data_IF_896075955896
#
_entry.id   IF_896075955896
#
_cell.length_a   1.000
_cell.length_b   1.000
_cell.length_c   1.000
_cell.angle_alpha   90.00
_cell.angle_beta   90.00
_cell.angle_gamma   90.00
#
_symmetry.space_group_name_H-M   'P 1'
#
loop_
_entity.id
_entity.type
_entity.pdbx_description
1 polymer ?
#
# COMPACT_ATOMS: atom_id res chain seq x y z
N UNK A 1 11.88 -8.55 -3.43
CA UNK A 1 11.76 -7.08 -2.57
C UNK A 1 12.79 -6.95 -1.07
N UNK A 2 13.08 -8.03 -0.43
CA UNK A 2 13.80 -7.76 0.71
C UNK A 2 15.31 -7.99 -0.03
N UNK A 3 15.60 -8.68 -0.71
CA UNK A 3 17.38 -8.60 -1.25
C UNK A 3 17.68 -6.82 -1.56
N UNK A 4 16.49 -6.72 -2.72
CA UNK A 4 16.85 -5.25 -3.22
C UNK A 4 17.01 -4.03 -2.24
N UNK A 5 16.27 -4.37 -0.92
CA UNK A 5 15.74 -3.62 0.17
C UNK A 5 16.87 -3.52 0.73
N UNK A 6 17.88 -4.47 0.78
CA UNK A 6 18.80 -4.71 1.71
C UNK A 6 20.11 -4.06 0.88
N UNK A 7 20.29 -4.41 -0.54
CA UNK A 7 21.01 -3.87 -1.56
C UNK A 7 21.23 -2.22 -1.36
N UNK A 8 19.95 -1.58 -1.68
CA UNK A 8 20.03 -0.11 -1.35
C UNK A 8 20.16 0.40 0.47
N UNK A 9 19.85 -0.64 1.47
CA UNK A 9 20.75 -0.11 2.75
C UNK A 9 21.88 -0.20 2.62
N UNK A 10 22.47 -1.01 2.21
CA UNK A 10 24.18 -1.07 1.60
C UNK A 10 24.94 -0.20 1.42
N UNK A 11 24.25 0.15 -0.30
CA UNK A 11 24.30 1.15 -1.30
C UNK A 11 24.53 2.74 -0.23
N UNK A 12 23.91 2.64 0.40
CA UNK A 12 23.28 4.19 1.15
C UNK A 12 24.10 4.08 2.34
N UNK A 13 24.40 2.85 3.15
CA UNK A 13 25.49 3.09 4.25
C UNK A 13 24.64 3.46 5.20
N UNK A 14 23.44 2.75 5.42
CA UNK A 14 22.25 2.85 6.45
C UNK A 14 22.27 1.14 7.04
N UNK A 15 22.83 0.62 7.14
CA UNK A 15 22.50 -1.20 7.56
C UNK A 15 22.14 -1.05 8.98
N UNK A 16 23.01 0.32 9.82
CA UNK A 16 23.21 0.07 10.95
C UNK A 16 22.07 1.03 11.36
N UNK A 17 21.26 1.19 10.93
CA UNK A 17 19.61 2.22 11.09
C UNK A 17 18.48 1.38 11.04
N UNK A 18 18.94 0.47 9.81
CA UNK A 18 17.79 -0.50 9.13
C UNK A 18 18.03 -1.83 9.09
N UNK A 19 17.09 -2.51 9.92
CA UNK A 19 16.14 -3.85 9.94
C UNK A 19 15.27 -4.44 9.01
N UNK A 20 15.58 -5.19 7.62
CA UNK A 20 14.56 -5.44 6.98
C UNK A 20 14.29 -7.21 6.67
N UNK A 21 13.26 -7.25 6.83
CA UNK A 21 12.71 -8.79 7.13
C UNK A 21 11.57 -9.35 6.32
N UNK A 22 11.50 -10.38 6.12
CA UNK A 22 10.26 -11.13 5.95
C UNK A 22 9.37 -11.28 6.23
N UNK A 23 8.35 -10.68 6.65
CA UNK A 23 6.90 -11.08 7.06
C UNK A 23 5.49 -10.51 6.40
N UNK A 24 4.80 -11.55 7.81
CA UNK A 24 3.21 -11.67 6.76
C UNK A 24 2.40 -10.17 7.65
N UNK A 25 1.93 -9.77 7.10
CA UNK A 25 1.03 -8.63 7.68
C UNK A 25 -0.03 -8.87 8.64
N UNK A 26 -0.44 -10.14 8.31
CA UNK A 26 -1.50 -10.51 9.38
C UNK A 26 -0.74 -11.53 10.71
N UNK A 27 0.14 -11.24 10.51
CA UNK A 27 1.12 -12.12 11.71
C UNK A 27 2.44 -11.67 12.06
N UNK A 28 2.63 -10.39 12.41
CA UNK A 28 3.58 -9.76 12.30
C UNK A 28 4.85 -10.08 13.38
N UNK A 29 6.05 -10.69 13.41
CA UNK A 29 7.41 -11.37 13.52
C UNK A 29 7.84 -10.31 15.08
N UNK A 30 6.62 -9.50 15.76
CA UNK A 30 7.59 -8.51 16.68
C UNK A 30 6.55 -8.76 18.17
N UNK A 31 6.95 -8.19 18.85
CA UNK A 31 6.51 -8.46 20.21
C UNK A 31 5.34 -7.00 20.38
N UNK A 32 4.59 -7.50 21.27
CA UNK A 32 3.88 -6.65 22.08
C UNK A 32 4.32 -5.12 22.21
N UNK A 33 3.70 -4.10 21.65
CA UNK A 33 3.92 -2.38 22.16
C UNK A 33 5.49 -2.29 21.49
N UNK A 34 6.19 -2.70 20.83
CA UNK A 34 7.82 -2.67 20.28
C UNK A 34 7.68 -1.18 19.94
N UNK A 35 6.90 -0.66 18.82
CA UNK A 35 7.50 0.60 17.74
C UNK A 35 6.40 1.87 18.58
N UNK A 36 6.92 3.13 18.55
CA UNK A 36 6.56 4.27 19.09
C UNK A 36 5.56 4.63 17.56
N UNK A 37 5.98 3.91 16.64
CA UNK A 37 5.16 4.58 14.96
C UNK A 37 5.13 3.10 14.04
N UNK A 38 4.58 3.18 13.63
CA UNK A 38 4.37 2.15 12.01
C UNK A 38 3.79 3.24 10.93
N UNK A 39 4.16 3.16 9.69
CA UNK A 39 3.96 3.32 8.78
C UNK A 39 3.45 2.43 7.47
N UNK A 40 2.70 1.99 7.33
CA UNK A 40 2.08 1.34 5.76
C UNK A 40 1.69 2.02 4.55
N UNK A 41 2.15 1.65 3.91
CA UNK A 41 1.90 2.21 2.27
C UNK A 41 1.20 1.03 1.71
N UNK A 42 0.16 1.51 1.07
CA UNK A 42 -0.64 0.50 0.01
C UNK A 42 0.16 -0.93 0.53
N UNK A 43 -0.69 -1.62 1.24
CA UNK A 43 -0.48 -2.67 2.33
C UNK A 43 -1.88 -3.41 2.21
N UNK A 44 -2.55 -2.74 2.62
CA UNK A 44 -3.97 -3.19 3.77
C UNK A 44 -5.46 -3.40 2.41
N UNK A 45 -5.13 -2.93 1.56
CA UNK A 45 -6.48 -2.56 0.39
C UNK A 45 -5.64 -3.92 -0.49
N UNK A 46 -4.20 -4.56 -0.23
CA UNK A 46 -4.17 -5.76 -1.03
C UNK A 46 -4.83 -6.96 0.01
N UNK A 47 -5.38 -7.02 1.28
CA UNK A 47 -5.00 -8.14 2.33
C UNK A 47 -6.19 -8.05 2.14
N UNK A 48 -6.94 -9.62 2.54
CA UNK A 48 -8.04 -10.85 2.34
C UNK A 48 -8.61 -9.56 3.81
N UNK A 49 -8.17 -10.15 4.78
CA UNK A 49 -8.56 -9.67 6.08
C UNK A 49 -8.28 -8.58 6.92
N UNK A 50 -8.60 -7.45 6.58
CA UNK A 50 -8.20 -5.86 6.64
C UNK A 50 -8.16 -5.58 8.49
N UNK A 51 -8.76 -6.11 9.17
CA UNK A 51 -9.12 -6.25 10.48
C UNK A 51 -8.17 -6.33 11.24
N UNK A 52 -7.37 -7.98 10.53
CA UNK A 52 -6.44 -8.85 11.38
C UNK A 52 -5.07 -8.42 11.01
N UNK A 53 -5.19 -7.84 9.68
CA UNK A 53 -3.97 -6.50 9.66
C UNK A 53 -3.54 -5.45 10.16
N UNK A 54 -4.66 -4.66 10.99
CA UNK A 54 -5.05 -3.30 11.89
C UNK A 54 -4.98 -3.95 13.41
N UNK A 55 -4.83 -5.52 13.41
CA UNK A 55 -5.04 -5.38 14.89
C UNK A 55 -3.62 -5.76 15.37
N UNK A 56 -2.95 -6.68 14.05
CA UNK A 56 -1.34 -6.94 14.12
C UNK A 56 -0.36 -5.46 14.28
N UNK A 57 -0.88 -4.29 13.40
CA UNK A 57 -0.16 -3.33 13.41
C UNK A 57 -0.52 -2.58 15.18
N UNK A 58 -1.58 -2.62 15.83
CA UNK A 58 -2.04 -2.11 16.89
C UNK A 58 -0.92 -3.20 17.97
N UNK A 59 -1.25 -4.12 17.20
CA UNK A 59 -0.05 -5.43 18.42
C UNK A 59 1.06 -4.62 18.70
N UNK A 60 1.60 -4.44 17.89
CA UNK A 60 3.29 -4.23 17.50
C UNK A 60 3.93 -2.55 18.13
N UNK A 61 2.18 -1.64 17.85
CA UNK A 61 2.67 -0.25 18.00
C UNK A 61 2.37 -0.36 19.62
N UNK A 62 3.22 0.81 20.12
CA UNK A 62 2.98 1.11 21.86
C UNK A 62 1.42 1.95 21.94
N UNK A 63 1.67 1.88 23.46
CA UNK A 63 -0.13 2.36 23.83
C UNK A 63 0.55 4.15 23.93
N UNK A 64 -0.19 5.10 22.87
CA UNK A 64 -0.23 6.33 22.51
C UNK A 64 0.63 6.53 21.22
N UNK A 65 1.33 5.66 20.58
CA UNK A 65 2.27 5.51 19.28
C UNK A 65 1.12 5.67 18.33
N UNK A 66 1.58 5.90 17.17
CA UNK A 66 1.35 6.24 16.03
C UNK A 66 0.87 5.73 14.93
N UNK A 67 -0.16 4.99 14.12
CA UNK A 67 -0.40 4.32 12.63
C UNK A 67 -0.34 5.13 11.87
N UNK A 68 0.41 5.39 10.65
CA UNK A 68 0.57 6.39 9.46
C UNK A 68 0.35 5.03 8.36
N UNK A 69 -0.94 5.62 7.77
CA UNK A 69 -1.45 4.57 6.37
C UNK A 69 -0.95 5.71 5.08
N UNK A 70 -1.01 5.20 4.07
CA UNK A 70 -1.02 5.66 2.52
C UNK A 70 -1.73 4.26 2.01
N UNK A 71 -3.13 4.59 1.48
CA UNK A 71 -3.94 3.33 0.88
C UNK A 71 -4.81 3.96 -0.15
N UNK A 72 -4.82 3.31 -1.01
CA UNK A 72 -5.75 3.41 -2.43
C UNK A 72 -6.97 3.53 -1.84
N UNK A 73 -7.78 4.45 -3.07
CA UNK A 73 -8.84 5.01 -2.28
C UNK A 73 -9.92 5.04 -3.42
N UNK A 74 -11.03 4.64 -3.12
CA UNK A 74 -12.20 5.37 -4.24
C UNK A 74 -12.77 6.50 -3.47
N UNK A 75 -12.68 7.74 -4.80
CA UNK A 75 -12.66 8.80 -4.32
C UNK A 75 -13.76 9.57 -4.93
N UNK A 76 -14.77 8.53 -5.85
CA UNK A 76 -15.87 9.12 -5.90
C UNK A 76 -16.79 7.25 -5.87
N UNK A 77 -18.07 7.62 -5.13
CA UNK A 77 -19.32 6.84 -5.17
C UNK A 77 -19.46 5.73 -5.94
N UNK A 78 -19.64 4.84 -5.77
CA UNK A 78 -20.65 3.58 -6.60
C UNK A 78 -19.81 3.30 -8.30
N UNK A 79 -18.46 3.26 -7.92
CA UNK A 79 -17.07 2.71 -8.76
C UNK A 79 -17.96 1.88 -9.95
N UNK A 80 -17.71 2.02 -11.28
CA UNK A 80 -18.36 0.82 -12.17
C UNK A 80 -18.05 -0.52 -12.07
N UNK A 81 -18.60 -1.29 -11.81
CA UNK A 81 -17.82 -3.28 -12.08
C UNK A 81 -16.90 -3.17 -12.87
N UNK A 82 -16.68 -2.68 -14.09
CA UNK A 82 -15.07 -3.24 -14.66
C UNK A 82 -14.35 -2.16 -14.11
N UNK A 83 -14.42 -1.48 -13.20
CA UNK A 83 -13.02 -0.67 -12.62
C UNK A 83 -12.78 -1.51 -11.31
N UNK A 84 -13.88 -1.90 -10.78
CA UNK A 84 -13.78 -3.04 -9.70
C UNK A 84 -12.89 -4.45 -10.05
N UNK A 85 -14.09 -5.09 -11.06
CA UNK A 85 -13.24 -6.29 -11.84
C UNK A 85 -11.38 -6.46 -12.41
N UNK A 86 -11.19 -4.40 -13.18
CA UNK A 86 -9.86 -4.62 -13.03
C UNK A 86 -8.96 -4.62 -12.11
N UNK A 87 -9.42 -3.93 -10.63
CA UNK A 87 -8.44 -4.01 -9.59
C UNK A 87 -8.32 -5.44 -9.06
N UNK A 88 -9.42 -5.99 -8.79
CA UNK A 88 -9.47 -7.59 -8.52
C UNK A 88 -8.41 -8.13 -8.96
N UNK A 89 -8.77 -8.33 -10.44
CA UNK A 89 -7.93 -9.11 -11.66
C UNK A 89 -6.39 -8.68 -12.19
N UNK A 90 -6.64 -7.61 -12.58
CA UNK A 90 -5.30 -7.35 -13.51
C UNK A 90 -4.73 -5.82 -12.28
N UNK A 91 -4.99 -5.42 -11.34
CA UNK A 91 -4.41 -4.50 -10.63
C UNK A 91 -4.06 -5.16 -8.91
N UNK A 92 -3.37 -6.30 -9.34
CA UNK A 92 -2.68 -7.05 -8.04
C UNK A 92 -3.88 -7.49 -6.95
N UNK A 93 -4.99 -7.58 -7.25
CA UNK A 93 -6.36 -7.72 -6.47
C UNK A 93 -6.72 -6.69 -5.33
N UNK A 94 -6.35 -5.29 -5.64
CA UNK A 94 -6.63 -4.57 -4.83
C UNK A 94 -8.04 -4.30 -3.91
N UNK A 95 -8.62 -4.06 -2.88
CA UNK A 95 -9.76 -4.25 -2.73
C UNK A 95 -10.17 -2.67 -2.25
N UNK A 96 -10.07 -1.48 -2.46
CA UNK A 96 -9.75 0.05 -1.88
C UNK A 96 -11.29 0.04 -0.96
N UNK A 97 -11.04 0.89 -0.32
CA UNK A 97 -12.76 1.34 0.46
C UNK A 97 -12.75 3.33 -0.40
N UNK A 98 -13.90 3.36 0.38
CA UNK A 98 -14.17 4.86 0.27
C UNK A 98 -13.61 5.63 1.23
N UNK A 99 -12.95 6.98 1.81
CA UNK A 99 -12.66 7.92 2.26
C UNK A 99 -13.24 7.25 3.67
N UNK A 100 -14.35 7.33 3.71
CA UNK A 100 -15.35 6.72 4.85
C UNK A 100 -15.32 5.76 5.28
N UNK A 101 -15.11 5.05 4.22
CA UNK A 101 -14.79 3.27 4.52
C UNK A 101 -13.60 2.74 5.39
N UNK A 102 -12.49 3.96 5.19
CA UNK A 102 -11.28 3.71 5.66
C UNK A 102 -11.11 4.49 6.88
N UNK A 103 -11.70 5.06 7.02
CA UNK A 103 -11.49 6.05 8.29
C UNK A 103 -12.55 4.81 9.42
N UNK A 104 -14.01 4.40 9.28
CA UNK A 104 -14.55 4.02 9.88
C UNK A 104 -13.83 2.49 10.20
N UNK A 105 -13.37 1.63 9.39
CA UNK A 105 -12.37 0.76 9.65
C UNK A 105 -11.19 0.50 10.28
N UNK A 106 -10.77 2.08 10.54
CA UNK A 106 -9.74 2.23 11.52
C UNK A 106 -10.16 3.03 13.33
N UNK A 107 -11.40 3.12 12.48
CA UNK A 107 -12.20 3.45 14.07
C UNK A 107 -12.53 2.32 15.13
N UNK A 108 -13.53 1.28 14.40
CA UNK A 108 -13.73 -0.05 14.30
C UNK A 108 -12.88 -1.35 14.77
N UNK A 109 -11.18 -0.49 14.50
CA UNK A 109 -10.04 -1.11 14.76
C UNK A 109 -9.59 -0.98 16.17
N UNK A 110 -10.20 0.35 16.55
CA UNK A 110 -9.77 0.72 18.07
C UNK A 110 -8.48 2.06 17.56
N UNK A 111 -8.38 2.24 16.84
CA UNK A 111 -7.77 3.32 16.13
C UNK A 111 -8.50 4.39 16.32
N UNK A 112 -7.83 6.02 16.74
CA UNK A 112 -8.42 6.77 16.97
C UNK A 112 -7.69 8.03 15.42
N UNK A 113 -8.44 8.56 14.52
CA UNK A 113 -8.01 8.95 13.48
C UNK A 113 -7.87 10.69 14.22
N UNK A 114 -6.82 10.37 14.02
CA UNK A 114 -6.17 12.48 14.48
C UNK A 114 -6.42 13.34 12.82
N UNK A 115 -5.97 12.83 11.72
CA UNK A 115 -5.96 13.59 10.33
C UNK A 115 -6.12 12.45 9.06
N UNK A 116 -6.84 13.18 8.11
CA UNK A 116 -7.15 12.11 7.02
C UNK A 116 -7.06 12.88 5.90
N UNK A 117 -6.24 13.02 4.85
CA UNK A 117 -6.01 13.32 3.88
C UNK A 117 -6.53 12.74 2.51
N UNK A 118 -7.46 13.37 1.61
CA UNK A 118 -7.79 12.42 0.75
C UNK A 118 -6.99 12.96 -1.05
N UNK A 119 -6.39 12.56 -1.60
CA UNK A 119 -5.80 13.24 -2.83
C UNK A 119 -6.27 12.09 -4.04
N UNK A 120 -6.33 13.32 -5.19
CA UNK A 120 -7.30 12.38 -6.25
C UNK A 120 -5.72 11.95 -7.01
N UNK A 121 -6.01 11.07 -7.68
CA UNK A 121 -4.61 10.45 -8.73
C UNK A 121 -4.25 11.34 -10.12
N UNK A 122 -3.68 11.95 -10.55
CA UNK A 122 -3.91 13.06 -11.70
C UNK A 122 -3.23 11.77 -12.46
N UNK A 123 -4.14 11.38 -13.62
CA UNK A 123 -3.54 11.05 -14.62
C UNK A 123 -2.37 11.96 -15.57
N UNK A 124 -1.27 11.57 -15.55
CA UNK A 124 -0.34 12.52 -16.46
C UNK A 124 -0.76 12.21 -17.67
N UNK A 125 -1.27 13.29 -18.54
CA UNK A 125 -1.61 13.47 -19.91
C UNK A 125 -0.64 12.65 -20.54
N UNK A 126 -0.86 11.97 -21.83
CA UNK A 126 0.46 11.06 -22.73
C UNK A 126 1.28 12.18 -23.18
N UNK A 127 1.28 13.49 -22.82
CA UNK A 127 1.93 14.13 -23.47
C UNK A 127 3.06 14.91 -22.51
N UNK A 128 2.97 14.54 -21.39
CA UNK A 128 3.88 14.36 -20.02
C UNK A 128 4.49 13.03 -19.49
N UNK A 129 4.78 12.40 -20.76
CA UNK A 129 5.85 11.50 -20.26
C UNK A 129 6.98 11.45 -19.23
N UNK A 130 7.08 11.44 -18.12
CA UNK A 130 8.08 12.21 -16.99
C UNK A 130 8.75 11.36 -17.17
N UNK A 131 10.06 11.51 -16.50
CA UNK A 131 11.50 11.03 -17.12
C UNK A 131 11.71 9.87 -16.02
N UNK A 132 10.77 9.59 -14.54
CA UNK A 132 10.24 8.31 -14.13
C UNK A 132 9.49 7.36 -14.57
N UNK A 133 8.76 8.06 -15.63
CA UNK A 133 8.26 7.07 -15.95
C UNK A 133 8.59 6.03 -17.28
N UNK A 134 9.56 7.05 -17.96
CA UNK A 134 10.69 6.20 -18.86
C UNK A 134 11.53 5.47 -18.27
N UNK A 135 12.38 5.76 -17.16
CA UNK A 135 13.14 4.84 -16.73
C UNK A 135 12.48 3.56 -16.16
N UNK A 136 11.45 3.88 -15.47
CA UNK A 136 9.91 2.30 -15.21
C UNK A 136 10.09 1.49 -16.51
N UNK A 137 9.79 2.14 -17.74
CA UNK A 137 9.79 1.53 -18.89
C UNK A 137 10.60 0.58 -19.23
N UNK A 138 12.09 1.23 -19.80
CA UNK A 138 13.33 1.17 -19.89
C UNK A 138 13.77 0.04 -19.16
N UNK A 139 13.51 0.14 -17.50
CA UNK A 139 13.84 -0.71 -16.74
C UNK A 139 13.01 -2.41 -16.79
N UNK A 140 11.81 -1.88 -16.88
CA UNK A 140 10.56 -3.04 -17.01
C UNK A 140 11.59 -4.38 -18.54
N UNK A 141 11.43 -3.48 -19.84
CA UNK A 141 12.03 -3.74 -20.35
C UNK A 141 13.50 -4.14 -20.31
N UNK A 142 14.66 -3.70 -20.06
CA UNK A 142 15.84 -4.40 -19.37
C UNK A 142 15.22 -5.80 -18.59
N UNK A 143 14.60 -5.96 -17.40
CA UNK A 143 14.42 -7.24 -16.86
C UNK A 143 13.52 -8.01 -17.54
N UNK A 144 12.66 -7.58 -18.83
CA UNK A 144 12.28 -9.01 -19.54
C UNK A 144 13.59 -9.72 -19.90
N UNK A 145 14.58 -9.07 -20.78
CA UNK A 145 15.48 -9.40 -21.57
C UNK A 145 16.48 -10.12 -20.43
N UNK A 146 17.00 -9.71 -18.96
CA UNK A 146 17.83 -10.48 -18.27
C UNK A 146 17.63 -11.26 -17.64
N UNK A 147 16.13 -11.74 -17.24
CA UNK A 147 15.81 -12.70 -16.47
C UNK A 147 14.74 -13.65 -16.80
N UNK A 148 14.69 -14.42 -17.37
CA UNK A 148 13.47 -15.78 -17.73
C UNK A 148 12.59 -15.55 -16.95
N UNK A 149 13.20 -16.37 -16.09
CA UNK A 149 11.72 -16.29 -14.94
C UNK A 149 11.08 -15.19 -14.70
N UNK A 150 11.50 -14.04 -14.66
CA UNK A 150 10.04 -12.60 -14.59
C UNK A 150 9.22 -12.37 -15.77
N UNK A 151 9.51 -13.14 -16.88
CA UNK A 151 9.16 -12.70 -17.91
C UNK A 151 7.66 -12.84 -18.07
N UNK A 152 6.88 -13.94 -17.37
CA UNK A 152 5.72 -13.80 -17.31
C UNK A 152 4.88 -13.28 -16.95
N UNK A 153 5.82 -12.56 -15.63
CA UNK A 153 5.12 -11.56 -14.50
C UNK A 153 4.78 -10.44 -15.30
N UNK A 154 6.06 -9.85 -15.69
CA UNK A 154 6.24 -9.16 -16.80
C UNK A 154 5.49 -8.58 -17.88
N UNK A 155 4.72 -9.51 -18.74
CA UNK A 155 4.23 -9.88 -19.64
C UNK A 155 2.47 -9.62 -19.18
N UNK A 156 2.41 -10.14 -18.18
CA UNK A 156 1.20 -9.81 -17.38
C UNK A 156 0.98 -8.21 -16.68
N UNK A 157 2.22 -7.82 -16.58
CA UNK A 157 2.01 -6.21 -15.72
C UNK A 157 1.17 -5.50 -16.81
N UNK A 158 2.43 -5.69 -18.24
CA UNK A 158 2.27 -4.61 -19.51
C UNK A 158 0.38 -4.86 -19.85
N UNK A 159 0.06 -6.18 -20.12
CA UNK A 159 -1.18 -6.73 -20.52
C UNK A 159 -2.12 -5.98 -19.22
N UNK A 160 -1.93 -6.03 -18.07
CA UNK A 160 -2.74 -5.48 -16.89
C UNK A 160 -2.79 -3.90 -17.51
N UNK A 161 -1.45 -3.39 -17.28
CA UNK A 161 -2.03 -1.90 -17.99
C UNK A 161 -2.79 -1.51 -19.25
N UNK A 162 -2.50 -2.34 -20.41
CA UNK A 162 -2.93 -1.83 -21.27
C UNK A 162 -4.37 -2.53 -21.12
N UNK A 163 -4.90 -3.06 -20.62
CA UNK A 163 -6.24 -3.41 -20.07
C UNK A 163 -7.16 -2.27 -18.80
N UNK A 164 -6.49 -1.08 -18.40
CA UNK A 164 -6.62 -0.65 -17.86
C UNK A 164 -7.74 0.52 -18.42
N UNK A 165 -8.64 0.67 -17.79
CA UNK A 165 -9.99 1.59 -18.36
C UNK A 165 -9.47 2.70 -18.08
N UNK A 166 -9.68 3.71 -19.09
CA UNK A 166 -8.99 5.34 -19.35
C UNK A 166 -9.47 6.05 -17.90
N UNK A 167 -10.54 6.03 -17.46
CA UNK A 167 -11.86 6.47 -16.92
C UNK A 167 -11.19 6.02 -15.43
N UNK A 168 -10.29 5.59 -15.30
CA UNK A 168 -10.49 4.58 -13.84
C UNK A 168 -9.57 5.84 -12.96
N UNK A 169 -8.93 6.76 -13.04
CA UNK A 169 -8.11 7.85 -12.27
C UNK A 169 -8.95 8.96 -12.10
N UNK A 170 -10.21 9.03 -12.63
CA UNK A 170 -11.57 9.96 -12.13
C UNK A 170 -12.16 9.30 -11.16
N UNK A 171 -11.54 8.39 -10.53
CA UNK A 171 -12.47 6.93 -9.36
C UNK A 171 -11.74 7.10 -8.00
N UNK A 172 -10.37 7.42 -8.37
CA UNK A 172 -9.10 6.72 -7.48
C UNK A 172 -8.16 8.05 -6.74
N UNK A 173 -8.08 7.83 -6.30
CA UNK A 173 -7.07 8.39 -5.58
C UNK A 173 -6.10 7.71 -4.25
N UNK A 174 -5.36 8.50 -3.26
CA UNK A 174 -4.89 7.45 -2.03
C UNK A 174 -5.53 8.41 -0.71
N UNK A 175 -5.56 8.35 0.26
CA UNK A 175 -5.94 8.68 1.87
C UNK A 175 -4.84 8.60 2.68
N UNK A 176 -4.39 9.59 2.98
CA UNK A 176 -2.98 9.74 3.69
C UNK A 176 -3.74 9.72 5.86
N UNK A 177 -3.74 8.81 5.81
CA UNK A 177 -4.43 8.57 7.40
C UNK A 177 -3.56 8.72 8.37
N UNK A 178 -3.25 9.38 9.44
CA UNK A 178 -2.06 9.61 11.02
C UNK A 178 -3.43 8.91 11.84
N UNK A 179 -3.00 8.04 12.54
CA UNK A 179 -4.16 7.48 13.53
C UNK A 179 -3.55 7.29 15.02
N UNK A 180 -3.91 7.37 16.09
CA UNK A 180 -3.22 7.21 17.37
C UNK A 180 -3.86 5.57 17.67
N UNK A 181 -2.80 5.47 18.58
CA UNK A 181 -3.59 3.49 19.78
C UNK A 181 -3.77 4.22 20.77
N UNK A 182 -5.14 4.07 21.40
CA UNK A 182 -5.33 5.07 22.89
C UNK A 182 -4.50 3.80 23.94
N UNK A 183 -4.79 5.16 25.19
CA UNK A 183 -3.78 4.42 26.00
C UNK A 183 -4.16 3.51 26.47
N UNK A 184 -6.06 3.03 26.72
CA UNK A 184 -6.73 2.40 27.47
C UNK A 184 -6.58 0.73 26.86
N UNK A 185 -6.22 0.25 25.74
CA UNK A 185 -6.04 -0.89 25.55
C UNK A 185 -5.13 -1.93 26.55
N UNK A 186 -5.47 -2.08 28.00
CA UNK A 186 -4.74 -2.96 28.34
C UNK A 186 -5.93 -4.49 28.18
N UNK A 187 -4.88 -5.71 27.81
CA UNK A 187 -5.44 -6.96 27.46
C UNK A 187 -6.49 -7.56 28.50
N UNK A 188 -7.06 -7.95 27.44
CA UNK A 188 -8.08 -9.17 28.17
C UNK A 188 -7.01 -10.02 28.17
#
# INVERSE_FOLDING_TARGET
>A
MVKKANERAKGNKIEHLVNIITADAHKLPFPRNKFDSLISESVIAFTGDKIKVLKEYMHVTKPGGYVGLNEITWIKENPPKSLVRYLIYNAGGATPKSPNGWKKLLEDSGLKTITSEIHPLDYPSHENESEDSSKARHKLIALYFKEPSYRRDILKTIIGTWQMPDNLFEYMGYGIYCCQKGDNMRGH
#
